data_IF_171038509826
#
_entry.id   IF_171038509826
#
_cell.length_a   1.000
_cell.length_b   1.000
_cell.length_c   1.000
_cell.angle_alpha   90.00
_cell.angle_beta   90.00
_cell.angle_gamma   90.00
#
_symmetry.space_group_name_H-M   'P 1'
#
loop_
_entity.id
_entity.type
_entity.pdbx_description
1 polymer ?
#
# COMPACT_ATOMS: atom_id res chain seq x y z
N UNK A 1 -0.56 -24.45 50.72
CA UNK A 1 -0.89 -23.61 50.35
C UNK A 1 0.55 -23.40 50.18
N UNK A 2 1.52 -23.32 49.11
CA UNK A 2 3.24 -22.09 48.98
C UNK A 2 3.52 -22.77 48.12
N UNK A 3 2.78 -23.20 46.75
CA UNK A 3 3.50 -22.57 45.40
C UNK A 3 3.41 -22.04 44.21
N UNK A 4 2.42 -21.69 44.39
CA UNK A 4 1.39 -20.43 43.34
C UNK A 4 2.40 -19.32 43.15
N UNK A 5 2.89 -19.33 44.20
CA UNK A 5 3.84 -17.65 43.90
C UNK A 5 5.76 -17.58 43.13
N UNK A 6 5.61 -18.78 43.06
CA UNK A 6 7.26 -18.18 42.74
C UNK A 6 7.43 -18.50 41.23
N UNK A 7 5.63 -19.12 40.64
CA UNK A 7 5.76 -19.22 38.73
C UNK A 7 5.57 -17.71 38.28
N UNK A 8 4.54 -16.79 38.70
CA UNK A 8 4.48 -15.88 38.46
C UNK A 8 5.52 -14.77 38.22
N UNK A 9 6.72 -14.56 38.92
CA UNK A 9 7.47 -13.82 39.25
C UNK A 9 8.67 -14.46 37.51
N UNK A 10 8.62 -15.30 37.50
CA UNK A 10 9.43 -16.15 36.13
C UNK A 10 8.68 -15.51 34.82
N UNK A 11 7.49 -15.35 34.93
CA UNK A 11 7.03 -15.19 33.82
C UNK A 11 6.89 -13.85 33.21
N UNK A 12 6.94 -12.77 34.13
CA UNK A 12 6.36 -11.35 33.89
C UNK A 12 8.25 -10.47 33.06
N UNK A 13 9.12 -11.34 33.51
CA UNK A 13 10.35 -10.87 32.65
C UNK A 13 11.07 -11.31 31.30
N UNK A 14 9.96 -11.83 30.54
CA UNK A 14 9.94 -11.55 29.09
C UNK A 14 8.96 -10.28 29.33
N UNK A 15 9.45 -8.77 29.84
CA UNK A 15 9.47 -7.69 29.34
C UNK A 15 9.67 -7.66 27.91
N UNK A 16 9.38 -8.22 26.93
CA UNK A 16 9.40 -7.58 25.27
C UNK A 16 10.09 -6.47 25.53
N UNK A 17 11.96 -6.17 25.12
CA UNK A 17 12.27 -5.37 24.76
C UNK A 17 11.18 -4.22 23.63
N UNK A 18 11.59 -3.41 24.59
CA UNK A 18 10.48 -2.37 23.80
C UNK A 18 11.33 -2.13 22.46
N UNK A 19 11.17 -2.93 21.34
CA UNK A 19 11.84 -2.16 20.07
C UNK A 19 11.85 -0.72 19.65
N UNK A 20 13.01 0.10 20.53
CA UNK A 20 13.22 0.90 20.14
C UNK A 20 13.58 1.30 18.69
N UNK A 21 13.58 0.93 17.62
CA UNK A 21 13.26 0.96 16.57
C UNK A 21 12.12 0.87 15.63
N UNK A 22 11.68 2.14 15.25
CA UNK A 22 10.86 2.50 14.06
C UNK A 22 11.16 2.68 12.80
N UNK A 23 10.27 1.06 12.05
CA UNK A 23 10.66 0.94 10.38
C UNK A 23 10.30 1.68 9.73
N UNK A 24 10.45 2.55 8.98
CA UNK A 24 9.96 3.18 7.82
C UNK A 24 10.23 2.28 6.08
N UNK A 25 9.00 2.07 5.47
CA UNK A 25 9.05 1.52 4.44
C UNK A 25 8.96 2.59 2.95
N UNK A 26 9.71 2.54 2.14
CA UNK A 26 9.62 3.49 0.83
C UNK A 26 9.64 2.39 -0.24
N UNK A 27 8.15 2.08 -0.63
CA UNK A 27 8.14 1.64 -2.00
C UNK A 27 7.95 2.69 -3.00
N UNK A 28 9.26 2.14 -4.21
CA UNK A 28 8.82 2.94 -5.67
C UNK A 28 7.46 3.19 -6.14
N UNK A 29 7.23 3.51 -7.77
CA UNK A 29 6.33 3.54 -8.42
C UNK A 29 5.54 2.47 -8.29
N UNK A 30 4.04 3.21 -7.97
CA UNK A 30 2.87 2.07 -8.00
C UNK A 30 1.96 2.90 -9.23
N UNK A 31 1.77 2.08 -9.99
CA UNK A 31 0.95 2.32 -11.25
C UNK A 31 -0.65 1.36 -11.25
N UNK A 32 -1.45 1.69 -11.32
CA UNK A 32 -2.74 0.72 -11.60
C UNK A 32 -3.20 0.76 -12.73
N UNK A 33 -2.35 1.63 -13.77
CA UNK A 33 -2.64 1.66 -14.93
C UNK A 33 -2.37 0.65 -16.07
N UNK A 34 -2.16 0.74 -17.28
CA UNK A 34 -1.62 -0.23 -18.75
C UNK A 34 -2.36 -1.77 -18.23
N UNK A 35 -1.01 -2.42 -17.78
CA UNK A 35 -1.15 -4.02 -17.87
C UNK A 35 -2.01 -4.12 -16.45
N UNK A 36 -2.01 -3.41 -15.58
CA UNK A 36 -2.40 -3.86 -14.43
C UNK A 36 -4.34 -3.59 -14.15
N UNK A 37 -4.55 -2.64 -15.09
CA UNK A 37 -5.88 -2.22 -15.43
C UNK A 37 -6.32 -2.93 -16.42
N UNK A 38 -5.73 -3.59 -17.18
CA UNK A 38 -6.05 -4.75 -18.48
C UNK A 38 -6.56 -5.86 -17.42
N UNK A 39 -6.21 -5.86 -16.82
CA UNK A 39 -5.86 -7.65 -16.08
C UNK A 39 -7.53 -7.55 -15.51
N UNK A 40 -7.68 -6.12 -14.76
CA UNK A 40 -8.78 -5.91 -14.02
C UNK A 40 -10.22 -5.99 -14.50
N UNK A 41 -10.42 -5.03 -15.69
CA UNK A 41 -11.00 -5.05 -16.88
C UNK A 41 -12.04 -6.32 -17.51
N UNK A 42 -10.55 -6.92 -17.22
CA UNK A 42 -11.01 -8.09 -18.38
C UNK A 42 -11.26 -9.56 -17.39
N UNK A 43 -11.37 -9.26 -15.90
CA UNK A 43 -11.55 -9.89 -14.03
C UNK A 43 -10.61 -11.05 -14.60
N UNK A 44 -9.32 -11.21 -14.90
CA UNK A 44 -8.31 -12.04 -15.32
C UNK A 44 -7.97 -11.89 -13.47
N UNK A 45 -7.73 -10.57 -12.57
CA UNK A 45 -7.32 -10.83 -11.90
C UNK A 45 -8.38 -9.27 -10.87
N UNK A 46 -7.94 -8.48 -9.49
CA UNK A 46 -8.25 -8.18 -8.39
C UNK A 46 -7.19 -6.89 -8.55
N UNK A 47 -7.44 -5.54 -8.57
CA UNK A 47 -6.36 -4.26 -7.70
C UNK A 47 -5.66 -5.01 -6.47
N UNK A 48 -6.51 -6.04 -5.66
CA UNK A 48 -5.77 -6.38 -4.23
C UNK A 48 -4.11 -7.55 -4.39
N UNK A 49 -4.16 -8.10 -5.99
CA UNK A 49 -3.59 -9.23 -6.27
C UNK A 49 -2.29 -8.37 -6.55
N UNK A 50 -2.53 -7.06 -6.67
CA UNK A 50 -0.90 -5.96 -6.94
C UNK A 50 0.39 -6.68 -6.51
N UNK A 51 -0.62 -6.40 -4.39
CA UNK A 51 0.44 -6.41 -3.44
C UNK A 51 -0.19 -7.74 -2.47
N UNK A 52 -0.44 -9.34 -3.36
CA UNK A 52 -0.76 -10.01 -2.36
C UNK A 52 0.70 -10.49 -1.69
N UNK A 53 1.81 -10.82 -2.86
CA UNK A 53 2.78 -11.63 -2.35
C UNK A 53 3.54 -10.64 -1.27
N UNK A 54 3.76 -8.91 -1.30
CA UNK A 54 4.08 -7.98 -0.62
C UNK A 54 3.85 -7.13 0.67
N UNK A 55 2.16 -7.95 0.89
CA UNK A 55 1.79 -7.17 1.43
C UNK A 55 2.05 -7.45 3.40
N UNK A 56 2.77 -8.82 3.50
CA UNK A 56 3.14 -9.18 4.89
C UNK A 56 4.27 -8.07 5.34
N UNK A 57 4.91 -8.01 4.48
CA UNK A 57 6.58 -6.79 4.69
C UNK A 57 5.75 -5.37 4.97
N UNK A 58 4.47 -4.86 4.06
CA UNK A 58 4.05 -3.72 3.61
C UNK A 58 3.17 -3.55 5.43
N UNK A 59 3.06 -4.60 5.72
CA UNK A 59 2.14 -4.68 6.92
C UNK A 59 3.29 -4.93 8.65
N UNK A 60 4.47 -5.18 7.89
CA UNK A 60 5.25 -5.15 9.33
C UNK A 60 5.65 -3.94 9.43
N UNK A 61 5.81 -2.98 8.61
CA UNK A 61 6.47 -1.59 8.84
C UNK A 61 5.04 -0.87 9.51
N UNK A 62 6.08 0.02 10.89
CA UNK A 62 5.28 0.84 11.44
C UNK A 62 4.73 2.43 11.02
N UNK A 63 5.59 2.46 9.20
CA UNK A 63 5.08 3.42 8.47
C UNK A 63 5.37 3.00 7.33
N UNK A 64 4.70 2.67 6.35
CA UNK A 64 4.78 2.86 4.80
C UNK A 64 4.35 4.05 3.90
N UNK A 65 5.19 4.08 2.95
CA UNK A 65 4.64 5.21 2.07
C UNK A 65 5.02 4.42 0.37
N UNK A 66 4.07 5.20 -0.17
CA UNK A 66 4.22 4.79 -2.02
C UNK A 66 4.55 6.20 -2.42
N UNK A 67 4.91 6.19 -3.71
CA UNK A 67 5.03 7.07 -4.65
C UNK A 67 3.88 6.59 -5.48
N UNK A 68 2.65 6.70 -5.84
CA UNK A 68 1.42 7.00 -6.80
C UNK A 68 1.57 7.76 -7.79
N UNK A 69 2.15 6.96 -8.86
CA UNK A 69 2.60 7.41 -10.33
C UNK A 69 1.63 7.48 -11.29
N UNK A 70 0.56 7.46 -11.21
CA UNK A 70 -0.77 7.20 -11.95
C UNK A 70 -2.13 7.62 -11.14
N UNK A 71 -2.46 9.14 -11.23
CA UNK A 71 -3.83 9.52 -11.14
C UNK A 71 -5.06 9.23 -11.43
N UNK A 72 -5.76 9.14 -10.08
CA UNK A 72 -7.13 8.28 -9.65
C UNK A 72 -7.82 9.53 -10.87
N UNK A 73 -8.80 8.88 -11.58
CA UNK A 73 -9.43 9.64 -12.82
C UNK A 73 -10.90 9.52 -13.05
N UNK A 74 -11.95 10.37 -12.81
CA UNK A 74 -12.83 9.57 -13.19
C UNK A 74 -13.35 9.97 -14.63
N UNK A 75 -14.79 9.46 -15.00
CA UNK A 75 -15.03 9.79 -16.74
C UNK A 75 -15.30 11.58 -16.42
N UNK A 76 -15.57 11.69 -15.90
CA UNK A 76 -15.45 14.11 -16.18
C UNK A 76 -14.23 14.59 -16.53
N UNK A 77 -13.11 13.80 -15.88
CA UNK A 77 -11.71 13.68 -16.30
C UNK A 77 -10.55 13.70 -17.22
N UNK A 78 -11.58 12.92 -18.38
CA UNK A 78 -11.02 12.37 -19.45
C UNK A 78 -11.02 13.36 -20.59
N UNK A 79 -11.83 14.47 -20.28
CA UNK A 79 -12.17 15.68 -21.31
C UNK A 79 -11.32 16.59 -21.61
N UNK A 80 -9.87 16.37 -20.94
CA UNK A 80 -8.98 17.14 -20.99
C UNK A 80 -7.83 16.11 -22.02
N UNK A 81 -7.95 14.75 -22.82
CA UNK A 81 -7.44 14.51 -23.29
C UNK A 81 -6.57 14.62 -24.35
N UNK A 82 -4.98 15.00 -24.17
CA UNK A 82 -4.37 15.79 -25.40
C UNK A 82 -4.12 14.49 -25.70
N UNK A 83 -4.23 14.53 -27.48
CA UNK A 83 -4.42 12.96 -28.43
C UNK A 83 -2.83 12.22 -28.31
N UNK A 84 -1.76 12.54 -27.40
CA UNK A 84 -0.38 12.32 -28.14
C UNK A 84 0.46 11.51 -26.28
N UNK A 85 -0.01 11.59 -25.37
CA UNK A 85 0.66 10.74 -24.13
C UNK A 85 0.32 9.54 -23.84
N UNK A 86 0.63 8.72 -23.04
CA UNK A 86 0.69 7.79 -22.68
C UNK A 86 -0.36 7.86 -21.34
N UNK A 87 -1.47 7.63 -21.83
CA UNK A 87 -2.64 8.00 -20.00
C UNK A 87 -2.29 7.11 -18.95
N UNK A 88 -1.32 7.38 -17.96
CA UNK A 88 -1.00 6.47 -16.79
C UNK A 88 -2.34 7.00 -15.60
N UNK A 89 -3.59 6.54 -16.39
CA UNK A 89 -4.65 7.11 -15.22
C UNK A 89 -4.96 5.74 -14.26
N UNK A 90 -5.35 5.89 -13.76
CA UNK A 90 -6.25 4.58 -12.55
C UNK A 90 -7.92 4.60 -11.73
N UNK A 91 -8.10 3.84 -11.90
CA UNK A 91 -9.71 3.64 -11.42
C UNK A 91 -9.88 3.97 -10.26
N UNK A 92 -10.96 4.47 -9.75
CA UNK A 92 -10.78 4.97 -8.11
C UNK A 92 -10.82 4.29 -7.43
N UNK A 93 -11.48 3.07 -8.24
CA UNK A 93 -11.87 2.27 -7.30
C UNK A 93 -10.24 1.43 -6.94
N UNK A 94 -8.68 1.17 -7.46
CA UNK A 94 -7.66 0.77 -7.13
C UNK A 94 -7.00 1.32 -6.07
N UNK A 95 -7.95 2.20 -5.51
CA UNK A 95 -7.37 3.09 -4.04
C UNK A 95 -8.14 1.97 -2.56
N UNK A 96 -8.62 0.91 -2.94
CA UNK A 96 -8.74 0.04 -2.32
C UNK A 96 -7.50 -0.99 -1.79
N UNK A 97 -6.60 -1.03 -2.73
CA UNK A 97 -5.68 -2.16 -2.52
C UNK A 97 -4.46 -1.51 -2.16
N UNK A 98 -4.58 -0.25 -1.93
CA UNK A 98 -3.30 0.25 -1.07
C UNK A 98 -3.62 0.16 0.32
N UNK A 99 -5.16 0.26 0.69
CA UNK A 99 -5.39 0.51 2.15
C UNK A 99 -5.26 -1.24 2.55
N UNK A 100 -5.66 -2.16 1.53
CA UNK A 100 -5.15 -3.83 1.32
C UNK A 100 -4.13 -4.45 1.51
N UNK A 101 -2.99 -4.13 1.21
CA UNK A 101 -1.46 -3.81 1.32
C UNK A 101 -0.89 -3.37 2.81
N UNK A 102 -1.82 -2.23 3.23
CA UNK A 102 -1.12 -1.64 4.60
C UNK A 102 -0.91 -0.18 4.77
N UNK A 103 -0.78 0.60 3.11
CA UNK A 103 -0.15 1.77 2.95
C UNK A 103 -0.78 2.76 4.39
N UNK A 104 0.19 3.73 4.91
CA UNK A 104 -0.38 4.94 6.00
C UNK A 104 -0.61 6.08 5.43
N UNK A 105 0.33 6.44 4.27
CA UNK A 105 -0.23 7.71 3.28
C UNK A 105 0.17 7.40 1.94
N UNK A 106 -0.47 8.38 1.16
CA UNK A 106 -0.12 7.92 0.20
C UNK A 106 0.46 9.05 -0.57
N UNK A 107 1.31 9.65 -1.80
CA UNK A 107 2.18 10.62 -2.53
C UNK A 107 1.75 10.77 -3.56
N UNK A 108 1.22 11.47 -4.44
CA UNK A 108 0.93 11.21 -6.00
C UNK A 108 2.46 12.25 -6.50
N UNK A 109 2.47 11.54 -7.68
CA UNK A 109 3.60 12.31 -8.73
C UNK A 109 3.05 13.43 -9.57
N UNK A 110 4.55 14.59 -9.97
CA UNK A 110 4.01 15.67 -10.71
C UNK A 110 3.56 15.55 -11.98
N UNK A 111 2.33 16.08 -11.94
CA UNK A 111 1.70 15.62 -13.81
C UNK A 111 2.90 17.04 -14.33
N UNK A 112 3.38 16.44 -15.73
CA UNK A 112 4.29 16.97 -16.23
C UNK A 112 3.37 18.30 -16.91
N UNK A 113 3.97 19.88 -16.91
CA UNK A 113 3.47 20.57 -17.36
C UNK A 113 3.04 19.97 -19.30
N UNK A 114 2.10 20.44 -19.23
CA UNK A 114 1.95 20.90 -21.16
C UNK A 114 2.84 21.77 -21.86
#
# INVERSE_FOLDING_TARGET
MKLATYIQVLLFQAVTAKKEQVSLLFVGDISFSGPVKYYVEHNYHSYNDTFSDVTPFIREADISIANLESPFVNKDMHRYEVAKAVNLDSSPEAVSALSFAGFDRRYTCKQSPA
#
